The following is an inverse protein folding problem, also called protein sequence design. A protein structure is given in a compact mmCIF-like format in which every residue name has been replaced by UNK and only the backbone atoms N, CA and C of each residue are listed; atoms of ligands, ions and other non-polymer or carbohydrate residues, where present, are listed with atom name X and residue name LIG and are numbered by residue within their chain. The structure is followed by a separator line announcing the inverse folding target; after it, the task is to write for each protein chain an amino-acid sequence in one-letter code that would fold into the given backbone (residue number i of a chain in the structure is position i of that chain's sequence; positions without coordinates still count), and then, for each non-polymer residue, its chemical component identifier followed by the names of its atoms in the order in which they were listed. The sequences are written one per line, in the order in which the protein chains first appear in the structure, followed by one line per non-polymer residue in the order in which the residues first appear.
data_IF_740088019234
#
_entry.id   IF_740088019234
#
_cell.length_a   1.000
_cell.length_b   1.000
_cell.length_c   1.000
_cell.angle_alpha   90.00
_cell.angle_beta   90.00
_cell.angle_gamma   90.00
#
_symmetry.space_group_name_H-M   'P 1'
#
loop_
_entity.id
_entity.type
_entity.pdbx_description
1 polymer ?
#
# COMPACT_ATOMS: atom_id res chain seq x y z
N UNK A 1 -0.82 -5.83 14.94
CA UNK A 1 0.79 -4.78 15.90
C UNK A 1 0.58 -3.27 15.63
N UNK A 2 0.91 -2.76 16.60
CA UNK A 2 1.47 -1.20 16.48
C UNK A 2 2.69 -0.89 16.43
N UNK A 3 3.78 -2.20 16.12
CA UNK A 3 5.07 -1.56 15.76
C UNK A 3 5.46 -1.96 14.26
N UNK A 4 5.69 -1.01 13.50
CA UNK A 4 6.37 -1.01 12.04
C UNK A 4 7.46 -2.08 11.23
N UNK A 5 8.01 -2.18 12.35
CA UNK A 5 9.65 -2.97 13.04
C UNK A 5 8.76 -4.50 12.49
N UNK A 6 8.21 -4.52 12.82
CA UNK A 6 7.36 -5.86 12.66
C UNK A 6 6.89 -6.35 10.69
N UNK A 7 7.10 -4.96 9.75
CA UNK A 7 6.92 -5.68 8.30
C UNK A 7 8.04 -5.62 7.70
N UNK A 8 9.39 -5.88 8.56
CA UNK A 8 10.90 -5.80 7.98
C UNK A 8 11.04 -7.17 6.91
N UNK A 9 9.89 -8.34 7.28
CA UNK A 9 10.09 -9.64 6.79
C UNK A 9 9.00 -9.76 5.96
N UNK A 10 8.08 -8.38 5.58
CA UNK A 10 6.77 -8.37 4.54
C UNK A 10 7.43 -8.92 2.98
N UNK A 11 7.13 -9.64 2.14
CA UNK A 11 7.22 -9.50 0.72
C UNK A 11 6.30 -8.47 -0.18
N UNK A 12 4.99 -8.50 0.88
CA UNK A 12 3.71 -7.89 0.64
C UNK A 12 3.23 -6.83 1.37
N UNK A 13 2.98 -5.98 1.08
CA UNK A 13 2.25 -4.88 1.95
C UNK A 13 0.66 -4.32 1.14
N UNK A 14 -0.05 -4.48 2.02
CA UNK A 14 -1.57 -3.72 1.18
C UNK A 14 -1.94 -2.79 2.28
N UNK A 15 -1.86 -1.02 1.81
CA UNK A 15 -2.69 0.02 2.46
C UNK A 15 -4.15 -0.20 2.39
N UNK A 16 -4.91 0.22 3.40
CA UNK A 16 -6.29 0.28 3.49
C UNK A 16 -6.61 1.13 4.55
N UNK A 17 -5.49 1.89 5.10
CA UNK A 17 -6.33 3.41 5.76
C UNK A 17 -7.30 4.03 4.86
N UNK A 18 -8.07 5.42 5.61
CA UNK A 18 -8.99 6.00 4.78
C UNK A 18 -8.51 6.99 3.66
N UNK A 19 -9.04 7.18 2.94
CA UNK A 19 -9.40 7.59 1.89
C UNK A 19 -8.93 9.68 1.66
N UNK A 20 -7.16 9.40 1.79
CA UNK A 20 -6.57 10.95 2.66
C UNK A 20 -5.36 10.75 2.14
N UNK A 21 -5.32 11.92 0.97
CA UNK A 21 -3.50 11.08 0.52
C UNK A 21 -2.81 11.40 1.20
N UNK A 22 -2.34 12.29 2.12
CA UNK A 22 -1.38 13.12 2.79
C UNK A 22 -1.25 11.85 4.08
N UNK A 23 -2.06 11.24 4.67
CA UNK A 23 -2.00 10.09 5.65
C UNK A 23 -1.91 9.01 4.92
N UNK A 24 -2.02 8.56 3.65
CA UNK A 24 -1.29 7.51 2.92
C UNK A 24 0.16 7.33 2.46
N UNK A 25 0.24 8.83 2.12
CA UNK A 25 1.95 9.54 1.71
C UNK A 25 3.00 8.94 2.61
N UNK A 26 2.48 9.40 3.92
CA UNK A 26 3.03 9.26 5.55
C UNK A 26 3.23 7.85 5.94
N UNK A 27 2.46 6.86 5.36
CA UNK A 27 2.08 5.74 5.73
C UNK A 27 3.20 5.11 5.06
N UNK A 28 2.94 5.01 3.46
CA UNK A 28 3.79 4.61 2.84
C UNK A 28 5.80 5.12 3.07
N UNK A 29 5.43 5.97 2.67
CA UNK A 29 6.94 6.27 3.08
C UNK A 29 7.61 5.66 4.59
N UNK A 30 7.07 5.57 5.38
CA UNK A 30 7.28 4.99 6.49
C UNK A 30 7.44 3.14 6.90
N UNK A 31 6.44 2.64 5.90
CA UNK A 31 6.39 1.05 5.27
C UNK A 31 7.89 1.26 4.06
N UNK A 32 7.69 2.11 3.05
CA UNK A 32 9.17 1.38 2.08
C UNK A 32 10.66 1.57 3.32
N UNK A 33 10.77 2.81 4.19
CA UNK A 33 11.83 2.60 4.74
C UNK A 33 12.32 1.33 5.53
N UNK A 34 10.97 0.48 5.74
CA UNK A 34 11.37 -0.34 6.81
C UNK A 34 11.21 -1.81 5.92
N UNK A 35 10.46 -2.23 5.13
CA UNK A 35 10.23 -3.18 4.27
C UNK A 35 11.83 -3.52 3.10
N UNK A 36 12.64 -4.59 2.72
CA UNK A 36 13.07 -5.43 1.81
C UNK A 36 12.76 -4.39 0.56
N UNK A 37 13.85 -3.97 -0.30
CA UNK A 37 14.11 -3.29 -1.30
C UNK A 37 13.37 -4.17 -2.66
N UNK A 38 12.99 -5.54 -2.17
CA UNK A 38 12.42 -5.82 -3.30
C UNK A 38 10.95 -6.57 -2.99
N UNK A 39 10.48 -5.86 -1.97
CA UNK A 39 9.02 -5.62 -1.44
C UNK A 39 7.84 -5.31 -2.17
N UNK A 40 6.94 -5.48 -2.61
CA UNK A 40 5.75 -4.81 -3.25
C UNK A 40 4.94 -4.45 -2.24
N UNK A 41 4.30 -2.94 -2.37
CA UNK A 41 3.91 -1.84 -1.64
C UNK A 41 2.73 -1.70 -2.54
N UNK A 42 1.36 -1.40 -1.85
CA UNK A 42 0.25 -1.38 -2.78
C UNK A 42 -0.77 -1.06 -1.77
N UNK A 43 -1.93 -0.09 -2.44
CA UNK A 43 -2.78 0.47 -1.60
C UNK A 43 -4.44 -0.33 -2.18
N UNK A 44 -5.27 -0.10 -1.11
CA UNK A 44 -6.14 -0.65 -1.49
C UNK A 44 -7.36 0.86 -2.01
N UNK A 45 -6.87 1.79 -2.58
CA UNK A 45 -7.56 2.78 -2.68
C UNK A 45 -8.94 2.66 -3.61
N UNK A 46 -9.83 3.44 -3.85
CA UNK A 46 -10.98 3.21 -4.85
C UNK A 46 -11.26 4.45 -5.48
N UNK A 47 -10.10 5.43 -5.15
CA UNK A 47 -10.46 6.82 -5.63
C UNK A 47 -9.13 8.04 -6.26
N UNK A 48 -8.04 7.04 -5.90
CA UNK A 48 -6.78 8.18 -6.19
C UNK A 48 -6.18 7.14 -7.20
N UNK A 49 -5.09 7.49 -8.14
CA UNK A 49 -4.68 6.96 -8.76
C UNK A 49 -3.20 6.41 -8.51
N UNK A 50 -2.29 5.90 -9.16
CA UNK A 50 -1.46 5.29 -8.56
C UNK A 50 -0.55 6.03 -8.23
N UNK A 51 -0.27 7.18 -9.47
CA UNK A 51 0.73 8.46 -9.52
C UNK A 51 0.53 9.56 -8.32
N UNK A 52 -0.48 9.38 -8.06
CA UNK A 52 -1.00 10.35 -6.47
C UNK A 52 -0.55 9.82 -5.51
N UNK A 53 -0.62 8.58 -5.14
CA UNK A 53 0.01 7.79 -4.27
C UNK A 53 1.47 7.77 -4.15
N UNK A 54 1.95 6.99 -5.02
CA UNK A 54 2.97 6.73 -5.17
C UNK A 54 4.74 7.24 -5.27
N UNK A 55 4.07 8.21 -6.74
CA UNK A 55 4.92 8.94 -7.34
C UNK A 55 6.16 9.67 -6.30
N UNK A 56 6.01 9.98 -4.97
CA UNK A 56 6.65 10.64 -3.76
C UNK A 56 7.63 9.54 -2.98
N UNK A 57 7.33 8.18 -3.14
CA UNK A 57 8.58 7.27 -3.33
C UNK A 57 9.90 7.01 -3.79
N UNK A 58 10.92 6.47 -3.02
CA UNK A 58 12.39 6.51 -4.05
C UNK A 58 12.02 5.42 -4.83
N UNK A 59 10.81 4.42 -4.67
CA UNK A 59 11.10 2.77 -5.60
C UNK A 59 9.79 2.83 -6.02
N UNK A 60 8.79 3.50 -6.67
CA UNK A 60 7.76 3.73 -7.29
C UNK A 60 7.51 2.49 -8.27
N UNK A 61 8.85 2.04 -8.46
CA UNK A 61 8.71 0.86 -9.49
C UNK A 61 8.45 -0.70 -9.21
N UNK A 62 7.94 -0.76 -7.58
CA UNK A 62 7.48 -1.81 -6.88
C UNK A 62 6.45 -1.77 -6.21
N UNK A 63 5.17 -0.73 -6.87
CA UNK A 63 3.87 -0.12 -6.32
C UNK A 63 2.82 -0.72 -7.59
N UNK A 64 1.73 -0.95 -6.65
CA UNK A 64 0.73 -0.80 -7.79
C UNK A 64 -0.59 -0.59 -6.72
N UNK A 65 -1.96 -0.75 -7.59
CA UNK A 65 -2.95 -0.34 -6.46
C UNK A 65 -3.73 -2.32 -6.66
N UNK A 66 -4.13 -2.52 -5.65
CA UNK A 66 -4.90 -3.87 -5.47
C UNK A 66 -6.23 -3.26 -4.76
N UNK A 67 -6.84 -3.11 -5.39
CA UNK A 67 -8.45 -3.02 -5.04
C UNK A 67 -9.52 -4.20 -4.92
N UNK A 68 -9.53 -4.44 -3.28
CA UNK A 68 -10.86 -5.43 -2.85
C UNK A 68 -12.20 -4.41 -2.84
N UNK A 69 -13.37 -5.45 -3.44
CA UNK A 69 -14.46 -5.43 -3.07
C UNK A 69 -15.44 -5.55 -1.92
N UNK A 70 -15.92 -5.06 -1.13
CA UNK A 70 -17.09 -4.52 -0.11
C UNK A 70 -17.95 -5.90 -0.05
N UNK A 71 -17.84 -6.94 0.74
CA UNK A 71 -16.87 -7.10 1.86
C UNK A 71 -15.77 -7.57 1.11
N UNK A 72 -14.38 -7.27 1.97
CA UNK A 72 -12.70 -8.32 1.12
C UNK A 72 -12.94 -9.74 1.22
N UNK A 73 -13.75 -10.22 2.38
CA UNK A 73 -13.19 -11.52 2.79
C UNK A 73 -14.71 -12.33 2.11
N UNK A 74 -15.45 -12.14 1.61
CA UNK A 74 -16.70 -12.34 0.27
C UNK A 74 -16.46 -12.17 -0.81
N UNK A 75 -15.85 -10.66 -1.49
CA UNK A 75 -16.12 -10.44 -2.76
C UNK A 75 -14.87 -11.47 -3.26
N UNK A 76 -15.33 -11.96 -4.59
CA UNK A 76 -14.41 -12.67 -5.57
C UNK A 76 -13.65 -11.96 -6.20
N UNK A 77 -14.03 -10.41 -6.92
CA UNK A 77 -13.12 -9.26 -7.71
C UNK A 77 -11.87 -8.82 -6.84
N UNK A 78 -10.66 -8.84 -7.51
CA UNK A 78 -9.69 -8.29 -7.23
C UNK A 78 -9.62 -7.15 -8.74
N UNK A 79 -9.27 -5.69 -8.44
CA UNK A 79 -8.29 -5.32 -8.93
C UNK A 79 -7.21 -4.74 -8.90
N UNK A 80 -6.08 -5.18 -10.00
CA UNK A 80 -4.50 -4.73 -9.74
C UNK A 80 -4.46 -3.71 -11.06
#
# INVERSE_FOLDING_TARGET
TTDYNSLKNCGLVIEAATENLELKKKILTQVESIVAEDAIITSNTSGMTADMIFSHLSHPERTTITHFFAPAWRGTGVEV
#
